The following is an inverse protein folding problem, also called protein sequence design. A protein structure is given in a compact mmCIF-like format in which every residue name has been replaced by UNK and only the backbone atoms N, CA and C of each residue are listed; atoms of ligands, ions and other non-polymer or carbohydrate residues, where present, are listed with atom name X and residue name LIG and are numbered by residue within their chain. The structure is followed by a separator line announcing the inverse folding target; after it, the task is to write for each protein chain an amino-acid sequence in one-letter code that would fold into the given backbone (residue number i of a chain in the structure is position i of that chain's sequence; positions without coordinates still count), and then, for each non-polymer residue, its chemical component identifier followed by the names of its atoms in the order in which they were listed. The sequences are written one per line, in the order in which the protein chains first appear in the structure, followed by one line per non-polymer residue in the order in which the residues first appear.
data_IF_404445820490
#
_entry.id   IF_404445820490
#
_cell.length_a   1.000
_cell.length_b   1.000
_cell.length_c   1.000
_cell.angle_alpha   90.00
_cell.angle_beta   90.00
_cell.angle_gamma   90.00
#
_symmetry.space_group_name_H-M   'P 1'
#
loop_
_entity.id
_entity.type
_entity.pdbx_description
1 polymer ?
#
# COMPACT_ATOMS: atom_id res chain seq x y z
N UNK A 1 -11.73 27.51 -5.77
CA UNK A 1 -10.50 27.17 -6.50
C UNK A 1 -9.31 27.67 -5.51
N UNK A 2 -9.82 28.65 -4.70
CA UNK A 2 -8.63 29.39 -3.59
C UNK A 2 -8.91 28.85 -2.76
N UNK A 3 -9.97 27.78 -2.18
CA UNK A 3 -10.19 27.85 -0.60
C UNK A 3 -9.66 26.29 -0.80
N UNK A 4 -9.46 25.48 -1.90
CA UNK A 4 -8.77 24.23 -1.87
C UNK A 4 -7.32 24.30 -1.39
N UNK A 5 -6.55 25.67 -2.33
CA UNK A 5 -5.30 25.82 -1.88
C UNK A 5 -5.17 25.78 -0.50
N UNK A 6 -5.48 26.59 0.17
CA UNK A 6 -5.59 26.91 2.03
C UNK A 6 -5.78 26.22 2.79
N UNK A 7 -6.71 24.87 2.51
CA UNK A 7 -6.99 24.05 3.29
C UNK A 7 -5.57 22.91 3.21
N UNK A 8 -4.79 23.05 2.35
CA UNK A 8 -3.94 22.07 2.21
C UNK A 8 -2.33 22.41 3.25
N UNK A 9 -2.69 23.56 3.61
CA UNK A 9 -1.68 24.26 4.62
C UNK A 9 -1.36 23.67 6.20
N UNK A 10 -2.13 23.56 6.63
CA UNK A 10 -2.72 23.37 8.23
C UNK A 10 -2.13 22.04 8.95
N UNK A 11 -2.53 20.88 8.11
CA UNK A 11 -2.46 19.68 8.64
C UNK A 11 -1.02 19.41 9.58
N UNK A 12 0.03 19.80 9.41
CA UNK A 12 1.33 19.74 9.96
C UNK A 12 1.72 20.35 11.30
N UNK A 13 1.19 19.54 12.30
CA UNK A 13 1.68 19.73 13.58
C UNK A 13 2.36 18.67 14.51
N UNK A 14 3.68 18.65 14.23
CA UNK A 14 4.63 17.39 14.75
C UNK A 14 4.57 16.65 15.67
N UNK A 15 4.23 15.29 15.55
CA UNK A 15 4.49 14.70 16.34
C UNK A 15 5.78 13.95 16.91
N UNK A 16 6.84 14.25 17.32
CA UNK A 16 7.58 13.99 18.24
C UNK A 16 7.29 12.79 18.98
N UNK A 17 7.57 11.62 18.12
CA UNK A 17 7.20 10.28 18.77
C UNK A 17 8.73 9.34 19.59
N UNK A 18 9.28 9.24 20.65
CA UNK A 18 10.20 8.82 21.09
C UNK A 18 9.99 7.47 20.43
N UNK A 19 11.22 6.64 19.90
CA UNK A 19 11.41 6.11 19.31
C UNK A 19 12.00 5.18 20.38
N UNK A 20 10.90 4.40 21.26
CA UNK A 20 11.53 3.01 22.27
C UNK A 20 11.66 1.99 21.27
N UNK A 21 12.66 0.99 21.82
CA UNK A 21 12.54 -0.30 21.24
C UNK A 21 11.25 -1.39 21.49
N UNK A 22 10.36 -2.04 20.83
CA UNK A 22 9.67 -3.00 21.44
C UNK A 22 8.81 -3.39 22.80
N UNK A 23 8.33 -3.68 23.45
CA UNK A 23 8.41 -4.16 25.09
C UNK A 23 8.65 -5.61 24.70
N UNK A 24 8.02 -6.25 23.90
CA UNK A 24 9.33 -7.75 23.29
C UNK A 24 10.47 -7.69 23.49
N UNK A 25 10.92 -6.89 22.62
CA UNK A 25 12.39 -6.99 22.33
C UNK A 25 13.10 -6.59 23.85
N UNK A 26 12.72 -5.83 24.80
CA UNK A 26 13.29 -5.14 26.16
C UNK A 26 13.00 -6.06 27.22
N UNK A 27 12.20 -7.99 26.41
CA UNK A 27 12.18 -8.22 27.98
C UNK A 27 13.19 -9.44 28.36
N UNK A 28 13.60 -9.29 29.83
CA UNK A 28 14.33 -10.12 30.07
C UNK A 28 14.67 -11.95 29.04
N UNK A 29 12.94 -12.29 29.23
CA UNK A 29 13.28 -13.49 28.56
C UNK A 29 13.22 -13.77 27.30
N UNK A 30 12.91 -12.59 26.51
CA UNK A 30 13.87 -12.92 25.06
C UNK A 30 15.05 -12.64 25.20
N UNK A 31 15.50 -11.81 25.41
CA UNK A 31 16.91 -11.54 25.30
C UNK A 31 18.05 -12.72 25.80
N UNK A 32 17.21 -13.42 26.74
CA UNK A 32 18.55 -14.56 27.27
C UNK A 32 18.44 -15.33 26.68
N UNK A 33 16.96 -15.87 26.04
CA UNK A 33 16.59 -16.72 25.42
C UNK A 33 17.45 -16.27 23.61
N UNK A 34 17.70 -15.69 23.41
CA UNK A 34 18.29 -14.92 21.94
C UNK A 34 19.75 -15.27 21.93
N UNK A 35 19.95 -14.38 22.78
CA UNK A 35 22.21 -14.65 23.63
C UNK A 35 22.10 -15.92 23.63
N UNK A 36 21.76 -16.74 23.68
CA UNK A 36 22.13 -18.49 23.66
C UNK A 36 21.82 -19.00 22.94
N UNK A 37 20.86 -18.59 22.27
CA UNK A 37 20.62 -18.99 20.92
C UNK A 37 21.54 -18.76 19.36
N UNK A 38 21.95 -17.80 20.06
CA UNK A 38 22.88 -17.10 18.57
C UNK A 38 24.26 -18.03 18.97
N UNK A 39 24.74 -17.90 20.33
CA UNK A 39 25.93 -18.45 21.03
C UNK A 39 25.74 -20.03 20.69
N UNK A 40 24.95 -20.88 20.74
CA UNK A 40 24.78 -22.01 20.49
C UNK A 40 24.71 -22.32 18.84
N UNK A 41 24.20 -21.52 17.99
CA UNK A 41 23.41 -22.51 16.66
C UNK A 41 24.02 -21.19 15.79
N UNK A 42 24.97 -20.31 15.82
CA UNK A 42 24.68 -19.26 14.66
C UNK A 42 26.93 -19.34 14.70
N UNK A 43 27.59 -20.05 16.01
CA UNK A 43 28.95 -19.53 15.68
C UNK A 43 29.97 -20.30 15.51
N UNK A 44 29.11 -21.18 14.15
CA UNK A 44 29.70 -22.42 13.88
C UNK A 44 29.48 -21.88 12.16
N UNK A 45 30.85 -23.03 11.13
CA UNK A 45 30.45 -22.94 9.72
C UNK A 45 29.00 -23.71 9.62
N UNK A 46 28.58 -24.47 10.05
CA UNK A 46 27.61 -25.56 9.72
C UNK A 46 26.68 -25.08 9.83
N UNK A 47 26.12 -23.56 9.61
CA UNK A 47 25.16 -22.49 9.45
C UNK A 47 24.14 -23.24 8.24
N UNK A 48 24.58 -23.92 7.08
CA UNK A 48 23.70 -24.53 5.97
C UNK A 48 23.47 -25.67 6.39
N UNK A 49 23.56 -26.42 7.18
CA UNK A 49 23.43 -27.85 7.59
C UNK A 49 21.97 -28.24 7.96
N UNK A 50 21.41 -27.47 8.61
CA UNK A 50 20.05 -27.59 9.31
C UNK A 50 18.70 -26.79 9.01
N UNK A 51 18.93 -26.03 7.75
CA UNK A 51 17.66 -25.24 7.47
C UNK A 51 16.89 -25.90 6.08
N UNK A 52 16.07 -26.19 6.05
CA UNK A 52 15.53 -26.30 4.77
C UNK A 52 15.42 -26.02 3.83
N UNK A 53 15.38 -26.38 2.56
CA UNK A 53 15.49 -25.65 1.57
C UNK A 53 14.39 -24.05 0.93
N UNK A 54 13.70 -24.41 1.36
CA UNK A 54 12.45 -23.54 1.66
C UNK A 54 12.90 -22.25 2.55
N UNK A 55 13.14 -22.37 3.19
CA UNK A 55 14.18 -21.32 4.29
C UNK A 55 15.23 -20.58 3.16
N UNK A 56 16.25 -21.21 3.46
CA UNK A 56 17.78 -20.89 2.21
C UNK A 56 16.90 -20.06 1.28
N UNK A 57 15.87 -20.64 0.31
CA UNK A 57 15.24 -19.72 -0.63
C UNK A 57 14.92 -18.12 -0.22
N UNK A 58 14.28 -18.13 0.92
CA UNK A 58 13.64 -17.21 1.66
C UNK A 58 14.98 -16.30 2.22
N UNK A 59 15.81 -16.39 2.17
CA UNK A 59 17.12 -15.82 2.83
C UNK A 59 16.96 -16.18 4.09
N UNK A 60 16.25 -16.79 5.21
CA UNK A 60 16.14 -16.78 6.33
C UNK A 60 17.55 -17.03 6.85
N UNK A 61 17.74 -16.63 7.86
CA UNK A 61 19.61 -16.11 8.33
C UNK A 61 18.78 -16.96 10.05
N UNK A 62 20.56 -17.28 10.45
CA UNK A 62 20.38 -18.19 11.94
C UNK A 62 19.98 -17.05 12.90
N UNK A 63 20.54 -15.73 12.44
CA UNK A 63 19.44 -14.61 13.44
C UNK A 63 18.33 -14.54 13.62
N UNK A 64 17.70 -14.41 12.34
CA UNK A 64 16.02 -14.47 12.20
C UNK A 64 15.36 -15.58 12.90
N UNK A 65 16.34 -16.95 12.50
CA UNK A 65 15.20 -18.14 13.48
C UNK A 65 15.40 -18.11 14.71
N UNK A 66 16.61 -17.66 15.26
CA UNK A 66 16.67 -17.77 16.87
C UNK A 66 15.69 -16.23 17.50
N UNK A 67 15.31 -15.37 16.50
CA UNK A 67 14.94 -14.34 16.89
C UNK A 67 12.76 -15.08 16.93
N UNK A 68 12.85 -15.71 15.75
CA UNK A 68 11.57 -15.90 16.05
C UNK A 68 11.36 -17.22 16.90
N UNK A 69 12.39 -18.27 17.20
CA UNK A 69 12.23 -19.34 18.04
C UNK A 69 12.10 -18.99 19.37
N UNK A 70 12.76 -17.53 19.91
CA UNK A 70 12.16 -16.99 21.41
C UNK A 70 11.63 -16.13 21.74
N UNK A 71 11.02 -15.46 20.06
CA UNK A 71 9.90 -14.99 20.17
C UNK A 71 8.56 -15.18 21.10
N UNK A 72 8.31 -16.61 20.23
CA UNK A 72 7.11 -17.26 20.72
C UNK A 72 6.96 -18.16 22.66
N UNK A 73 7.96 -18.56 23.14
CA UNK A 73 8.14 -18.85 24.52
C UNK A 73 7.73 -17.40 25.08
N UNK A 74 8.20 -16.40 24.92
CA UNK A 74 7.54 -14.62 25.21
C UNK A 74 6.74 -14.45 25.54
N UNK A 75 6.22 -14.43 23.91
CA UNK A 75 4.61 -14.26 23.15
C UNK A 75 3.54 -15.13 24.56
N UNK A 76 3.71 -16.31 24.90
CA UNK A 76 3.44 -17.67 25.28
C UNK A 76 2.91 -17.07 27.22
N UNK A 77 4.66 -16.45 27.74
CA UNK A 77 4.45 -15.97 28.80
C UNK A 77 3.58 -14.59 29.29
N UNK A 78 4.09 -13.71 27.96
CA UNK A 78 3.30 -12.04 28.47
C UNK A 78 1.64 -12.88 27.97
N UNK A 79 1.25 -13.57 27.25
CA UNK A 79 -0.54 -13.72 27.25
C UNK A 79 -0.88 -14.71 28.63
N UNK A 80 -0.15 -15.48 29.32
CA UNK A 80 -0.56 -16.53 30.64
C UNK A 80 -0.48 -15.33 31.84
N UNK A 81 0.46 -14.74 31.44
CA UNK A 81 0.30 -13.43 32.69
C UNK A 81 -0.50 -12.52 32.40
N UNK A 82 -1.22 -12.40 31.45
CA UNK A 82 -2.71 -11.54 31.48
C UNK A 82 -2.06 -10.17 31.27
N UNK A 83 -1.08 -9.60 30.46
CA UNK A 83 -0.44 -8.29 30.32
C UNK A 83 -0.79 -8.15 28.57
N UNK A 84 -1.13 -9.14 27.88
CA UNK A 84 -1.69 -9.39 26.21
C UNK A 84 -0.39 -8.96 25.36
N UNK A 85 -0.72 -9.50 24.37
CA UNK A 85 0.48 -9.60 23.02
C UNK A 85 1.24 -8.45 22.67
N UNK A 86 2.43 -8.70 22.52
CA UNK A 86 3.36 -8.13 22.66
C UNK A 86 4.11 -7.73 21.77
N UNK A 87 4.41 -6.21 20.82
CA UNK A 87 4.98 -6.17 19.47
C UNK A 87 6.74 -6.58 20.13
N UNK A 88 7.55 -7.26 19.12
CA UNK A 88 9.05 -7.58 18.70
C UNK A 88 9.38 -6.85 17.34
N UNK A 89 10.43 -5.60 17.23
CA UNK A 89 11.01 -5.40 16.08
C UNK A 89 10.23 -4.37 15.29
N UNK A 90 9.08 -3.78 16.21
CA UNK A 90 8.41 -3.22 15.61
C UNK A 90 6.78 -3.58 15.56
N UNK A 91 6.74 -4.94 15.44
CA UNK A 91 5.61 -5.95 14.20
C UNK A 91 5.43 -6.56 15.30
N UNK A 92 3.71 -7.36 15.52
CA UNK A 92 3.48 -8.11 16.09
C UNK A 92 3.78 -9.38 15.47
N UNK A 93 3.29 -10.90 16.47
CA UNK A 93 4.00 -11.78 16.07
C UNK A 93 3.08 -12.95 15.17
N UNK A 94 3.74 -13.10 14.14
CA UNK A 94 2.75 -14.05 13.48
C UNK A 94 3.83 -15.64 12.73
N UNK A 95 2.67 -16.42 13.05
CA UNK A 95 3.16 -17.65 13.14
C UNK A 95 3.24 -18.05 11.40
N UNK A 96 4.63 -18.38 10.96
CA UNK A 96 5.01 -18.49 9.84
C UNK A 96 4.68 -20.02 9.04
N UNK A 97 4.06 -19.71 8.10
CA UNK A 97 3.75 -21.11 7.12
C UNK A 97 4.41 -21.23 6.10
N UNK A 98 5.42 -22.25 5.51
CA UNK A 98 6.29 -22.48 4.62
C UNK A 98 7.16 -21.44 4.67
N UNK A 99 7.27 -20.70 5.65
CA UNK A 99 8.59 -19.82 5.99
C UNK A 99 8.17 -18.56 5.20
N UNK A 100 6.71 -18.00 5.11
CA UNK A 100 6.06 -16.61 4.56
C UNK A 100 5.57 -16.57 6.05
N UNK A 101 6.15 -14.87 6.12
CA UNK A 101 6.27 -14.15 7.21
C UNK A 101 4.98 -13.41 7.85
N UNK A 102 4.20 -13.24 6.65
CA UNK A 102 3.23 -13.14 6.82
C UNK A 102 1.48 -13.74 6.17
N UNK A 103 1.57 -15.00 6.22
CA UNK A 103 0.75 -15.55 5.20
C UNK A 103 -0.94 -15.07 4.70
N UNK A 104 -1.41 -14.44 5.32
CA UNK A 104 -2.53 -13.67 5.37
C UNK A 104 -2.59 -12.24 4.03
N UNK A 105 -1.41 -11.27 4.66
CA UNK A 105 -1.16 -10.35 3.76
C UNK A 105 -0.47 -10.62 2.65
N UNK A 106 0.18 -11.57 2.63
CA UNK A 106 0.98 -12.15 1.18
C UNK A 106 -0.58 -12.89 0.67
N UNK A 107 -0.95 -13.55 0.88
CA UNK A 107 -2.65 -14.03 0.01
C UNK A 107 -3.65 -13.13 -0.71
N UNK A 108 -3.49 -11.42 0.23
CA UNK A 108 -4.49 -10.78 0.11
C UNK A 108 -3.60 -9.47 -0.68
N UNK A 109 -2.30 -9.70 -0.99
CA UNK A 109 -1.90 -8.72 -1.96
C UNK A 109 -1.64 -9.08 -3.40
N UNK A 110 -1.76 -10.44 -3.50
CA UNK A 110 -1.65 -11.62 -4.51
C UNK A 110 -3.10 -11.54 -5.11
N UNK A 111 -4.34 -11.77 -4.21
CA UNK A 111 -5.24 -11.61 -4.58
C UNK A 111 -5.69 -9.78 -5.29
N UNK A 112 -5.25 -8.76 -4.48
CA UNK A 112 -5.36 -7.65 -5.37
C UNK A 112 -4.61 -7.43 -6.80
N UNK A 113 -3.17 -7.76 -6.76
CA UNK A 113 -2.61 -8.04 -8.34
C UNK A 113 -3.33 -8.81 -9.17
N UNK A 114 -4.12 -10.13 -8.84
CA UNK A 114 -4.80 -10.79 -10.09
C UNK A 114 -6.26 -10.16 -10.19
N UNK A 115 -6.87 -9.08 -9.47
CA UNK A 115 -7.46 -8.43 -9.70
C UNK A 115 -7.42 -6.89 -10.32
N UNK A 116 -6.24 -6.53 -10.65
CA UNK A 116 -6.27 -5.54 -11.61
C UNK A 116 -5.80 -6.43 -13.00
N UNK A 117 -4.71 -7.49 -12.73
CA UNK A 117 -4.69 -8.28 -14.20
C UNK A 117 -5.99 -9.02 -14.74
N UNK A 118 -6.94 -9.55 -14.00
CA UNK A 118 -7.88 -9.65 -14.68
C UNK A 118 -9.32 -8.30 -15.07
N UNK A 119 -8.77 -7.49 -14.34
CA UNK A 119 -9.88 -6.10 -14.65
C UNK A 119 -9.52 -5.18 -15.79
N UNK A 120 -8.21 -5.32 -15.62
CA UNK A 120 -7.85 -4.74 -17.28
C UNK A 120 -7.56 -5.77 -18.32
N UNK A 121 -8.00 -6.84 -18.73
CA UNK A 121 -8.31 -7.40 -19.85
C UNK A 121 -10.01 -7.26 -20.18
N UNK A 122 -10.49 -7.17 -19.06
CA UNK A 122 -12.19 -6.71 -19.26
C UNK A 122 -12.03 -5.27 -19.83
N UNK A 123 -11.23 -4.58 -19.40
CA UNK A 123 -11.16 -3.20 -19.68
C UNK A 123 -10.65 -2.99 -21.31
N UNK A 124 -10.26 -3.61 -21.72
CA UNK A 124 -9.68 -3.63 -23.59
C UNK A 124 -10.13 -4.32 -24.30
N UNK A 125 -11.29 -5.08 -23.96
CA UNK A 125 -12.73 -5.48 -24.25
C UNK A 125 -13.52 -4.19 -24.68
N UNK A 126 -13.86 -3.94 -23.51
CA UNK A 126 -14.93 -2.39 -23.45
C UNK A 126 -14.26 -1.23 -24.26
N UNK A 127 -13.39 -0.94 -23.79
CA UNK A 127 -12.43 0.35 -23.91
C UNK A 127 -11.93 0.59 -25.35
N UNK A 128 -12.40 1.08 -26.45
CA UNK A 128 -11.52 1.69 -27.45
C UNK A 128 -9.90 2.45 -27.23
N UNK A 129 -8.80 1.72 -27.90
CA UNK A 129 -7.32 2.18 -27.80
C UNK A 129 -7.88 4.00 -28.37
N UNK A 130 -8.41 4.52 -28.68
CA UNK A 130 -8.37 5.83 -29.52
C UNK A 130 -8.99 6.29 -28.01
N UNK A 131 -9.72 5.69 -26.84
CA UNK A 131 -10.82 6.42 -25.73
C UNK A 131 -9.74 7.52 -24.84
N UNK A 132 -10.13 8.45 -25.07
CA UNK A 132 -9.57 9.47 -23.59
C UNK A 132 -9.25 8.16 -22.38
N UNK A 133 -8.00 8.21 -21.60
CA UNK A 133 -7.39 8.11 -20.53
C UNK A 133 -7.08 6.26 -20.88
N UNK A 134 -7.64 5.95 -21.97
CA UNK A 134 -7.05 4.31 -22.40
C UNK A 134 -5.53 4.02 -21.57
N UNK A 135 -4.46 5.00 -22.34
CA UNK A 135 -3.41 4.73 -21.97
C UNK A 135 -2.70 4.99 -20.62
N UNK A 136 -3.81 6.13 -20.45
CA UNK A 136 -3.46 6.54 -18.81
C UNK A 136 -4.13 5.26 -17.83
N UNK A 137 -5.30 4.33 -18.37
CA UNK A 137 -5.76 3.46 -16.99
C UNK A 137 -4.40 2.19 -16.99
N UNK A 138 -3.83 1.49 -18.21
CA UNK A 138 -2.53 0.70 -18.72
C UNK A 138 -1.89 1.37 -17.63
N UNK A 139 -1.07 2.52 -17.62
CA UNK A 139 -0.23 2.92 -16.61
C UNK A 139 -0.78 2.93 -15.08
N UNK A 140 -1.76 2.79 -14.63
CA UNK A 140 -2.38 3.11 -13.56
C UNK A 140 -2.42 0.92 -13.24
N UNK A 141 -2.67 0.41 -14.15
CA UNK A 141 -2.48 -1.07 -13.73
C UNK A 141 -0.83 -1.25 -13.67
N UNK A 142 -0.64 -1.16 -14.56
CA UNK A 142 1.00 -1.68 -13.96
C UNK A 142 1.73 -1.19 -12.99
N UNK A 143 1.40 0.62 -12.60
CA UNK A 143 1.81 0.55 -11.27
C UNK A 143 1.25 0.16 -10.11
N UNK A 144 -0.09 -0.32 -10.29
CA UNK A 144 -0.92 -1.45 -9.31
C UNK A 144 -0.14 -2.44 -9.20
N UNK A 145 -0.05 -2.97 -10.19
CA UNK A 145 0.48 -4.44 -10.34
C UNK A 145 1.85 -4.03 -9.41
N UNK A 146 2.68 -3.93 -10.16
CA UNK A 146 4.17 -3.66 -9.75
C UNK A 146 4.33 -3.59 -7.99
N UNK A 147 3.13 -2.68 -7.65
CA UNK A 147 3.24 -2.76 -6.20
C UNK A 147 2.35 -3.54 -5.74
N UNK A 148 1.69 -4.72 -5.51
CA UNK A 148 1.18 -5.32 -4.59
C UNK A 148 2.18 -6.65 -5.35
N UNK A 149 2.85 -6.73 -6.03
CA UNK A 149 4.20 -7.61 -6.20
C UNK A 149 4.72 -7.55 -4.75
N UNK A 150 5.39 -6.34 -5.12
CA UNK A 150 6.40 -5.90 -4.12
C UNK A 150 5.72 -6.43 -2.93
N UNK A 151 4.55 -5.60 -2.05
CA UNK A 151 3.97 -6.36 -1.21
C UNK A 151 3.51 -7.61 -0.75
N UNK A 152 3.55 -8.42 -2.20
CA UNK A 152 4.02 -9.91 -2.20
C UNK A 152 5.04 -10.20 -1.32
N UNK A 153 6.23 -9.86 -2.10
CA UNK A 153 7.42 -10.09 -1.63
C UNK A 153 7.64 -10.37 -0.10
N UNK A 154 7.47 -8.05 -0.11
CA UNK A 154 7.50 -7.78 1.72
C UNK A 154 7.09 -8.71 2.63
N UNK A 155 5.87 -9.06 2.25
CA UNK A 155 4.81 -10.51 3.47
C UNK A 155 5.54 -11.33 3.42
N UNK A 156 5.81 -11.71 2.15
CA UNK A 156 6.49 -13.12 2.49
C UNK A 156 7.97 -13.28 3.17
N UNK A 157 8.62 -12.03 2.95
CA UNK A 157 10.08 -11.47 3.20
C UNK A 157 10.43 -10.13 3.60
N UNK A 158 10.26 -10.21 4.66
CA UNK A 158 10.61 -8.61 5.33
C UNK A 158 12.10 -8.83 5.25
N UNK A 159 12.84 -7.69 4.34
CA UNK A 159 14.42 -7.25 4.30
C UNK A 159 13.75 -5.60 4.02
N UNK A 160 15.10 -4.65 4.42
CA UNK A 160 15.28 -3.72 4.03
C UNK A 160 14.78 -2.57 3.14
N UNK A 161 15.13 -4.14 1.94
CA UNK A 161 14.89 -3.36 0.03
C UNK A 161 13.19 -4.39 -0.40
N UNK A 162 12.65 -4.77 0.14
CA UNK A 162 11.80 -5.49 -0.03
C UNK A 162 10.56 -4.56 1.01
N UNK A 163 10.80 -4.20 2.13
CA UNK A 163 10.22 -3.45 2.47
C UNK A 163 10.12 -1.44 2.15
N UNK A 164 11.36 -0.66 1.34
CA UNK A 164 11.44 -0.51 0.83
C UNK A 164 10.17 0.18 -0.04
N UNK A 165 10.89 -0.93 -1.39
CA UNK A 165 9.82 -1.47 -2.46
C UNK A 165 8.53 -1.11 -2.30
N UNK A 166 7.39 -1.92 -1.44
CA UNK A 166 6.33 -1.66 -1.21
C UNK A 166 5.71 -0.65 -0.73
N UNK A 167 6.67 -0.01 0.23
CA UNK A 167 6.18 1.47 0.49
C UNK A 167 6.03 2.63 -0.39
N UNK A 168 7.28 2.21 -1.02
CA UNK A 168 7.51 3.24 -2.74
C UNK A 168 6.45 2.84 -3.71
N UNK A 169 5.78 1.62 -3.52
CA UNK A 169 4.81 0.97 -4.46
C UNK A 169 3.12 1.22 -3.94
N UNK A 170 2.98 1.62 -2.83
CA UNK A 170 1.69 2.17 -1.92
C UNK A 170 1.76 3.43 -2.59
N UNK A 171 3.13 4.01 -2.35
CA UNK A 171 2.87 5.67 -2.48
C UNK A 171 2.55 5.71 -3.92
N UNK A 172 3.53 5.45 -4.90
CA UNK A 172 3.10 5.59 -6.27
C UNK A 172 1.75 5.37 -6.88
N UNK A 173 1.34 4.29 -6.03
CA UNK A 173 -0.65 4.18 -6.86
C UNK A 173 -1.43 5.47 -5.86
N UNK A 174 -0.86 6.10 -4.57
CA UNK A 174 -1.35 6.94 -4.50
C UNK A 174 -1.49 8.24 -5.14
N UNK A 175 -0.05 8.60 -5.23
CA UNK A 175 0.50 9.67 -6.46
C UNK A 175 -0.19 9.52 -8.00
N UNK A 176 -0.34 8.29 -8.63
CA UNK A 176 -0.58 8.35 -9.74
C UNK A 176 -2.22 8.41 -9.72
N UNK A 177 -3.09 8.19 -8.41
CA UNK A 177 -4.31 8.44 -8.50
C UNK A 177 -4.50 9.78 -8.44
N UNK A 178 -3.82 10.81 -7.76
CA UNK A 178 -4.23 12.23 -8.11
C UNK A 178 -3.74 12.62 -8.65
N UNK A 179 -2.73 12.35 -9.66
CA UNK A 179 -2.15 12.74 -11.19
C UNK A 179 -3.40 12.54 -12.15
N UNK A 180 -4.41 10.80 -12.13
CA UNK A 180 -5.18 10.79 -13.15
C UNK A 180 -6.48 11.63 -12.49
N UNK A 181 -6.94 11.95 -11.16
CA UNK A 181 -7.67 12.89 -10.83
C UNK A 181 -7.68 14.34 -11.52
N UNK A 182 -6.19 14.79 -11.36
CA UNK A 182 -6.27 16.22 -11.72
C UNK A 182 -6.17 16.46 -13.38
N UNK A 183 -5.75 14.94 -14.15
CA UNK A 183 -5.91 15.04 -15.70
C UNK A 183 -7.59 15.25 -16.07
N UNK A 184 -8.19 13.94 -14.99
CA UNK A 184 -9.66 14.04 -15.41
C UNK A 184 -10.23 15.15 -15.62
N UNK A 185 -9.82 15.98 -14.16
CA UNK A 185 -10.98 17.07 -13.93
C UNK A 185 -10.72 18.53 -15.34
N UNK A 186 -9.31 18.80 -15.46
CA UNK A 186 -8.86 19.39 -16.54
C UNK A 186 -8.90 18.92 -18.09
N UNK A 187 -9.35 17.50 -18.34
CA UNK A 187 -9.31 17.04 -19.53
C UNK A 187 -10.06 17.91 -20.99
N UNK A 188 -10.99 18.79 -20.37
CA UNK A 188 -11.37 19.80 -21.77
C UNK A 188 -10.78 20.91 -21.71
N UNK A 189 -10.20 21.62 -20.76
CA UNK A 189 -9.65 23.05 -20.42
C UNK A 189 -8.63 23.14 -21.95
N UNK A 190 -8.50 24.57 -22.47
CA UNK A 190 -7.80 24.76 -23.29
C UNK A 190 -6.32 24.42 -23.45
N UNK A 191 -5.72 24.30 -21.90
CA UNK A 191 -3.89 24.13 -21.91
C UNK A 191 -4.37 22.94 -21.36
N UNK A 192 -5.14 21.54 -21.47
CA UNK A 192 -5.31 20.01 -20.76
C UNK A 192 -3.80 19.52 -20.82
N UNK A 193 -3.51 19.76 -21.69
CA UNK A 193 -1.89 18.98 -22.22
C UNK A 193 -1.18 19.35 -21.05
N UNK A 194 -1.39 21.07 -21.33
CA UNK A 194 0.31 21.59 -20.24
C UNK A 194 -0.23 21.33 -18.97
N UNK A 195 -1.46 21.41 -18.19
CA UNK A 195 -1.47 21.22 -17.07
C UNK A 195 -1.22 19.67 -16.63
N UNK A 196 -1.66 18.67 -17.37
CA UNK A 196 -1.10 17.34 -17.42
C UNK A 196 0.03 17.07 -17.58
N UNK A 197 1.05 17.95 -18.29
CA UNK A 197 2.64 17.89 -18.32
C UNK A 197 2.58 18.26 -16.62
N UNK A 198 2.60 19.51 -16.41
CA UNK A 198 3.19 20.13 -15.32
C UNK A 198 2.75 19.20 -14.05
N UNK A 199 1.52 18.97 -13.48
CA UNK A 199 1.50 17.86 -12.55
C UNK A 199 2.25 16.91 -12.82
N UNK A 200 2.26 15.97 -14.12
CA UNK A 200 3.00 14.67 -14.25
C UNK A 200 4.06 14.97 -13.58
N UNK A 201 5.04 16.21 -14.15
CA UNK A 201 6.27 16.56 -13.73
C UNK A 201 6.18 16.62 -12.49
N UNK A 202 5.75 17.66 -11.52
CA UNK A 202 5.80 17.58 -10.40
C UNK A 202 5.93 16.95 -9.21
N UNK A 203 4.79 15.44 -9.88
CA UNK A 203 4.34 14.38 -9.04
C UNK A 203 5.49 13.35 -9.54
N UNK A 204 5.98 13.40 -10.34
CA UNK A 204 7.32 12.53 -10.47
C UNK A 204 8.61 13.01 -9.80
N UNK A 205 9.13 14.22 -10.16
CA UNK A 205 9.48 14.47 -9.48
C UNK A 205 9.68 14.59 -7.84
N UNK A 206 8.45 14.78 -7.47
CA UNK A 206 8.39 14.47 -5.56
C UNK A 206 8.57 13.01 -5.29
N UNK A 207 8.04 12.26 -6.24
CA UNK A 207 8.44 10.72 -6.20
C UNK A 207 9.84 10.33 -6.06
N UNK A 208 10.71 10.74 -7.37
CA UNK A 208 11.78 10.16 -7.19
C UNK A 208 12.84 11.28 -6.13
N UNK A 209 13.01 12.28 -5.79
CA UNK A 209 12.86 13.23 -4.38
C UNK A 209 12.74 11.86 -3.33
N UNK A 210 11.34 11.87 -3.19
CA UNK A 210 11.04 10.77 -2.12
C UNK A 210 11.76 9.14 -2.23
N UNK A 211 11.60 8.95 -3.04
CA UNK A 211 12.48 7.30 -3.83
C UNK A 211 14.13 7.35 -3.05
N UNK A 212 14.89 8.53 -3.74
CA UNK A 212 15.91 8.68 -3.15
C UNK A 212 16.43 9.07 -2.07
N UNK A 213 15.41 9.38 -1.33
CA UNK A 213 15.77 10.20 0.43
C UNK A 213 15.19 8.74 1.08
N UNK A 214 14.49 7.68 0.82
CA UNK A 214 14.26 6.76 1.54
C UNK A 214 15.02 5.01 1.44
N UNK A 215 16.20 5.38 -0.04
CA UNK A 215 16.51 4.34 -0.29
C UNK A 215 18.04 4.59 0.40
N UNK A 216 18.32 6.19 0.00
CA UNK A 216 19.66 6.42 0.24
C UNK A 216 20.49 7.18 1.90
N UNK A 217 19.18 8.10 2.48
CA UNK A 217 19.33 8.58 3.61
C UNK A 217 18.92 7.79 4.55
N UNK A 218 17.73 8.14 5.02
CA UNK A 218 16.76 7.17 6.01
C UNK A 218 15.32 6.21 5.65
N UNK A 219 15.15 4.98 5.78
CA UNK A 219 13.86 4.72 5.74
C UNK A 219 13.03 5.39 6.96
N UNK A 220 12.02 6.34 6.95
CA UNK A 220 11.58 6.65 8.35
C UNK A 220 10.26 5.95 7.77
N UNK A 221 9.98 4.88 8.75
CA UNK A 221 8.52 4.61 8.41
C UNK A 221 7.09 5.77 8.93
N UNK A 222 7.79 5.55 9.92
CA UNK A 222 6.86 7.10 10.49
C UNK A 222 6.42 8.41 9.09
N UNK A 223 7.45 8.84 8.69
CA UNK A 223 7.30 9.87 7.52
C UNK A 223 6.86 9.27 6.12
N UNK A 224 7.18 8.02 5.71
CA UNK A 224 6.64 7.55 4.54
C UNK A 224 5.05 7.16 4.72
N UNK A 225 4.64 6.77 5.88
CA UNK A 225 3.17 6.49 6.29
C UNK A 225 2.41 8.05 6.27
N UNK A 226 3.14 8.87 7.02
CA UNK A 226 2.34 10.50 7.05
C UNK A 226 1.71 11.07 5.70
N UNK A 227 3.26 11.09 4.32
CA UNK A 227 3.20 11.75 3.07
C UNK A 227 2.39 10.66 2.48
N UNK A 228 2.13 9.24 2.65
CA UNK A 228 0.97 8.68 1.91
C UNK A 228 -0.41 8.68 2.01
N UNK A 229 -1.05 8.67 3.31
CA UNK A 229 -1.91 9.23 4.75
C UNK A 229 -2.17 10.82 4.12
N UNK A 230 -1.25 11.90 3.91
CA UNK A 230 -1.59 13.32 3.56
C UNK A 230 -2.10 13.17 1.98
N UNK A 231 -1.47 12.71 1.18
CA UNK A 231 -1.80 12.45 -0.60
C UNK A 231 -2.90 11.72 -0.44
N UNK A 232 -3.29 10.65 0.14
CA UNK A 232 -4.18 10.03 0.44
C UNK A 232 -5.73 10.62 0.73
N UNK A 233 -5.57 11.34 1.60
CA UNK A 233 -6.67 12.20 2.05
C UNK A 233 -6.87 13.53 0.28
N UNK A 234 -5.88 13.84 -0.20
CA UNK A 234 -6.49 14.54 -1.12
C UNK A 234 -6.99 13.76 -2.07
N UNK A 235 -6.70 12.89 -2.95
CA UNK A 235 -7.08 11.65 -3.33
C UNK A 235 -8.56 11.82 -2.91
N UNK A 236 -8.77 11.30 -2.14
CA UNK A 236 -11.08 10.67 -1.63
C UNK A 236 -11.51 12.32 -1.41
N UNK A 237 -10.86 13.61 -0.91
CA UNK A 237 -11.61 14.54 -0.72
C UNK A 237 -11.48 15.10 -2.29
N UNK A 238 -10.43 15.51 -2.85
CA UNK A 238 -10.67 15.38 -4.49
C UNK A 238 -11.61 14.44 -5.22
N UNK A 239 -11.92 13.37 -5.14
CA UNK A 239 -13.09 12.33 -5.77
C UNK A 239 -14.39 12.50 -5.29
N UNK A 240 -14.16 12.96 -3.90
CA UNK A 240 -15.32 12.71 -3.30
C UNK A 240 -16.25 14.14 -3.11
N UNK A 241 -15.63 15.70 -3.57
CA UNK A 241 -15.96 16.60 -3.92
C UNK A 241 -16.82 16.12 -5.31
N UNK A 242 -15.94 15.83 -6.33
CA UNK A 242 -16.19 15.25 -7.78
C UNK A 242 -17.65 14.62 -7.69
N UNK A 243 -17.61 13.78 -7.18
CA UNK A 243 -18.23 12.55 -7.15
C UNK A 243 -19.83 13.74 -6.61
N UNK A 244 -20.05 14.09 -5.46
CA UNK A 244 -20.61 15.04 -5.18
C UNK A 244 -21.50 15.77 -6.18
N UNK A 245 -20.83 16.63 -6.86
CA UNK A 245 -21.30 17.98 -8.06
C UNK A 245 -22.05 16.76 -8.93
N UNK A 246 -21.68 15.57 -9.43
CA UNK A 246 -21.80 15.01 -10.72
C UNK A 246 -22.75 13.52 -10.93
N UNK A 247 -22.94 13.18 -9.07
CA UNK A 247 -23.78 11.80 -9.24
C UNK A 247 -24.94 12.62 -9.41
N UNK A 248 -25.86 13.57 -9.56
CA UNK A 248 -27.32 13.65 -10.01
C UNK A 248 -27.08 13.45 -12.01
N UNK A 249 -26.15 14.01 -12.05
CA UNK A 249 -26.14 14.21 -13.62
C UNK A 249 -25.69 12.90 -14.43
N UNK A 250 -24.51 12.03 -13.49
CA UNK A 250 -24.11 11.34 -14.67
C UNK A 250 -24.12 9.90 -13.36
N UNK A 251 -24.75 9.05 -14.18
CA UNK A 251 -25.27 7.58 -12.87
C UNK A 251 -24.30 6.90 -12.93
N UNK A 252 -23.06 7.02 -13.42
CA UNK A 252 -21.55 6.61 -13.93
C UNK A 252 -21.05 6.56 -12.26
N UNK A 253 -21.03 8.12 -12.35
CA UNK A 253 -20.53 8.44 -11.08
C UNK A 253 -20.50 7.79 -9.20
N UNK A 254 -22.14 7.47 -9.59
CA UNK A 254 -22.37 6.38 -8.26
C UNK A 254 -21.15 5.06 -7.74
N UNK A 255 -20.78 4.82 -8.95
CA UNK A 255 -19.47 3.84 -8.59
C UNK A 255 -18.38 3.88 -8.17
N UNK A 256 -17.90 5.19 -8.59
CA UNK A 256 -17.31 6.34 -8.13
C UNK A 256 -17.30 6.42 -6.49
N UNK A 257 -18.47 6.82 -6.26
CA UNK A 257 -18.59 7.12 -4.56
C UNK A 257 -18.44 6.37 -4.06
N UNK A 258 -19.31 5.42 -4.41
CA UNK A 258 -18.81 3.60 -3.65
C UNK A 258 -17.73 3.34 -3.09
N UNK A 259 -16.79 3.44 -4.37
CA UNK A 259 -15.73 3.27 -4.65
C UNK A 259 -14.45 4.23 -3.23
N UNK A 260 -14.64 5.59 -4.05
CA UNK A 260 -14.20 6.56 -2.52
C UNK A 260 -14.95 6.08 -1.13
N UNK A 261 -15.67 6.04 -0.93
CA UNK A 261 -16.54 5.81 0.46
C UNK A 261 -15.93 4.40 1.01
N UNK A 262 -15.64 3.57 0.29
CA UNK A 262 -15.09 2.14 0.40
C UNK A 262 -13.29 2.04 0.79
N UNK A 263 -12.88 3.16 0.31
CA UNK A 263 -11.30 3.02 -0.15
C UNK A 263 -11.20 3.98 1.68
N UNK A 264 -12.25 4.85 1.71
CA UNK A 264 -12.12 6.00 3.12
C UNK A 264 -12.66 4.91 4.29
N UNK A 265 -12.99 4.13 4.52
CA UNK A 265 -13.31 3.36 5.60
C UNK A 265 -12.26 2.03 5.02
N UNK A 266 -11.65 1.82 4.16
CA UNK A 266 -10.88 0.35 4.40
C UNK A 266 -9.44 0.85 4.71
N UNK A 267 -8.96 2.23 4.46
CA UNK A 267 -7.58 2.99 5.16
C UNK A 267 -7.40 2.90 7.16
N UNK A 268 -9.00 3.09 7.13
CA UNK A 268 -9.29 2.47 8.26
C UNK A 268 -8.64 1.17 9.07
N UNK A 269 -8.78 1.01 8.52
CA UNK A 269 -7.94 -1.03 8.84
C UNK A 269 -6.31 -0.62 8.87
N UNK A 270 -5.74 0.35 7.72
CA UNK A 270 -4.08 0.79 8.14
C UNK A 270 -3.70 1.34 9.09
N UNK A 271 -4.49 2.37 9.85
CA UNK A 271 -4.16 3.34 10.91
C UNK A 271 -4.78 1.99 12.65
N UNK A 272 -5.33 1.13 12.33
CA UNK A 272 -5.97 0.59 13.08
C UNK A 272 -4.29 -0.38 13.53
N UNK A 273 -4.12 -0.90 14.87
CA UNK A 273 -2.92 -1.73 15.40
C UNK A 273 -3.53 -2.64 16.42
N UNK A 274 -3.44 -3.36 16.04
CA UNK A 274 -3.66 -4.75 16.90
C UNK A 274 -3.49 -6.37 17.10
N UNK A 275 -3.28 -6.89 17.70
CA UNK A 275 -2.45 -8.23 17.47
C UNK A 275 -3.21 -9.04 16.58
N UNK A 276 -2.21 -9.92 15.54
CA UNK A 276 -2.75 -11.12 14.58
C UNK A 276 -4.14 -11.81 15.74
N UNK A 277 -5.26 -11.79 15.05
CA UNK A 277 -5.96 -12.99 15.24
C UNK A 277 -5.75 -14.32 14.61
N UNK A 278 -5.80 -15.67 15.04
CA UNK A 278 -5.24 -16.73 15.16
C UNK A 278 -4.02 -16.95 14.31
N UNK A 279 -3.00 -15.47 14.81
CA UNK A 279 -1.48 -15.45 14.74
C UNK A 279 -1.17 -14.97 12.97
N UNK A 280 -2.23 -15.08 12.67
CA UNK A 280 -2.06 -14.80 11.04
C UNK A 280 -3.07 -13.63 10.88
N UNK A 281 -3.89 -13.22 11.66
CA UNK A 281 -5.02 -12.29 11.08
C UNK A 281 -4.80 -10.55 11.29
N UNK A 282 -4.03 -9.83 11.02
CA UNK A 282 -3.55 -8.32 11.67
C UNK A 282 -4.40 -7.50 10.81
N UNK A 283 -4.70 -5.98 11.45
CA UNK A 283 -4.86 -5.18 10.85
C UNK A 283 -4.69 -4.92 9.40
N UNK A 284 -3.27 -4.61 9.17
CA UNK A 284 -3.04 -4.31 7.74
C UNK A 284 -3.30 -5.39 6.53
N UNK A 285 -3.93 -7.24 7.56
CA UNK A 285 -4.26 -8.04 6.53
C UNK A 285 -5.63 -7.95 6.12
N UNK A 286 -6.14 -7.39 7.34
CA UNK A 286 -7.61 -6.82 6.52
C UNK A 286 -7.68 -5.75 5.56
N UNK A 287 -6.79 -5.03 5.93
CA UNK A 287 -7.02 -3.59 4.77
C UNK A 287 -6.43 -4.45 3.35
N UNK A 288 -5.65 -5.39 3.63
CA UNK A 288 -5.33 -6.14 2.26
C UNK A 288 -6.73 -6.99 1.66
N UNK A 289 -6.90 -7.43 2.54
CA UNK A 289 -8.25 -8.20 2.04
C UNK A 289 -9.60 -7.24 1.49
N UNK A 290 -10.04 -6.64 2.25
CA UNK A 290 -11.07 -5.53 2.25
C UNK A 290 -10.61 -4.45 0.59
N UNK A 291 -9.39 -3.96 0.48
CA UNK A 291 -9.11 -3.59 -0.88
C UNK A 291 -9.39 -4.28 -2.24
N UNK A 292 -9.39 -5.96 -2.24
CA UNK A 292 -8.98 -6.04 -3.10
C UNK A 292 -10.04 -6.50 -4.28
N UNK A 293 -11.39 -6.79 -3.81
CA UNK A 293 -12.51 -6.45 -4.18
C UNK A 293 -12.78 -4.95 -5.12
N UNK A 294 -12.24 -4.05 -4.30
CA UNK A 294 -12.46 -2.49 -4.49
C UNK A 294 -11.89 -2.09 -6.16
N UNK A 295 -10.57 -3.53 -6.54
CA UNK A 295 -10.02 -3.19 -7.99
C UNK A 295 -10.99 -3.24 -8.95
N UNK A 296 -12.53 -4.47 -8.56
CA UNK A 296 -13.24 -4.60 -9.73
C UNK A 296 -14.27 -3.65 -9.64
N UNK A 297 -14.42 -2.65 -9.04
CA UNK A 297 -15.38 -1.40 -8.34
C UNK A 297 -14.96 -0.46 -9.55
N UNK A 298 -13.68 0.26 -8.81
CA UNK A 298 -12.61 1.28 -9.84
C UNK A 298 -12.41 1.17 -11.26
N UNK A 299 -12.42 -0.82 -11.87
CA UNK A 299 -12.61 -0.57 -13.19
C UNK A 299 -13.42 -0.46 -13.83
N UNK A 300 -14.93 -0.65 -13.01
CA UNK A 300 -15.61 -0.20 -13.86
C UNK A 300 -16.38 1.05 -13.99
N UNK A 301 -15.97 1.99 -13.14
CA UNK A 301 -16.58 3.29 -13.16
C UNK A 301 -15.35 3.55 -14.22
N UNK A 302 -13.64 3.21 -14.16
CA UNK A 302 -13.35 3.68 -15.58
C UNK A 302 -13.65 3.50 -17.41
N UNK A 303 -14.22 1.89 -17.08
CA UNK A 303 -14.86 2.04 -18.23
C UNK A 303 -16.00 3.01 -18.77
N UNK A 304 -16.61 3.37 -17.50
CA UNK A 304 -18.16 4.16 -18.02
C UNK A 304 -17.21 5.21 -17.94
N UNK A 305 -16.72 5.97 -17.42
CA UNK A 305 -15.88 7.16 -17.17
C UNK A 305 -15.56 7.50 -18.95
N UNK A 306 -14.67 6.43 -19.41
CA UNK A 306 -13.70 6.44 -20.81
C UNK A 306 -15.03 6.44 -21.96
N UNK A 307 -15.94 5.66 -22.11
CA UNK A 307 -17.11 5.95 -22.77
C UNK A 307 -17.80 7.04 -22.58
N UNK A 308 -17.87 7.97 -21.49
CA UNK A 308 -18.28 9.50 -21.23
C UNK A 308 -17.82 10.06 -21.56
N UNK A 309 -16.11 10.21 -21.53
CA UNK A 309 -15.48 11.22 -22.41
C UNK A 309 -15.35 11.39 -23.77
N UNK A 310 -14.99 10.02 -24.17
CA UNK A 310 -15.38 9.60 -25.41
C UNK A 310 -16.68 10.19 -26.39
N UNK A 311 -17.65 10.44 -25.64
CA UNK A 311 -18.97 10.79 -26.54
C UNK A 311 -18.53 12.47 -25.96
N UNK A 312 -18.29 12.62 -24.83
CA UNK A 312 -17.83 14.52 -24.36
C UNK A 312 -16.80 14.88 -25.80
N UNK A 313 -15.90 13.73 -25.69
CA UNK A 313 -14.92 14.67 -27.11
C UNK A 313 -15.84 14.35 -28.58
N UNK A 314 -16.13 13.51 -28.94
CA UNK A 314 -16.92 13.60 -29.87
C UNK A 314 -18.13 14.52 -30.52
N UNK A 315 -18.94 15.31 -28.93
CA UNK A 315 -20.09 16.18 -29.39
C UNK A 315 -19.12 17.38 -29.55
N UNK A 316 -17.54 17.28 -28.44
CA UNK A 316 -16.79 18.55 -29.05
C UNK A 316 -16.51 19.08 -30.61
N UNK A 317 -15.74 18.17 -31.20
CA UNK A 317 -15.43 18.04 -32.31
C UNK A 317 -16.54 18.12 -33.66
N UNK A 318 -17.63 17.93 -33.06
CA UNK A 318 -18.97 18.14 -34.12
C UNK A 318 -18.91 19.87 -33.71
N UNK A 319 -18.64 20.34 -33.22
CA UNK A 319 -19.20 21.87 -32.50
C UNK A 319 -17.45 22.69 -33.30
N UNK A 320 -16.89 22.02 -33.36
CA UNK A 320 -15.18 23.15 -33.75
C UNK A 320 -15.52 23.15 -35.26
#
# INVERSE_FOLDING_TARGET
MKEIVTAITVVFFFILKSVLASTGDRSQMFYSCLQDCLAQNCSGSSQDSQSSLILRALQWTCSDECKYFCMWPTVNWFVEAEIGVQQFFGKWPFVRIWGIQEPAATLFSILNLVGHVVMIKRFRKEVRPSAPFYRMTHYFCFICCHAWLWSTIFHIRDVRFTEIMDYLGAFSMVLFSVYHFLSRVLAFESRSFQYSLFFGIAIGFYFVYHSYTTFFVKMDYGYNMLINIAFGAVNILGWSIWCFKFYKRRPYVKQCAAFVALVAFTTLFEVLDFPPLFWVLDAHALWHLSTAPLAILWYKFLIDDCHHMEGQKLDLEKLA
#
